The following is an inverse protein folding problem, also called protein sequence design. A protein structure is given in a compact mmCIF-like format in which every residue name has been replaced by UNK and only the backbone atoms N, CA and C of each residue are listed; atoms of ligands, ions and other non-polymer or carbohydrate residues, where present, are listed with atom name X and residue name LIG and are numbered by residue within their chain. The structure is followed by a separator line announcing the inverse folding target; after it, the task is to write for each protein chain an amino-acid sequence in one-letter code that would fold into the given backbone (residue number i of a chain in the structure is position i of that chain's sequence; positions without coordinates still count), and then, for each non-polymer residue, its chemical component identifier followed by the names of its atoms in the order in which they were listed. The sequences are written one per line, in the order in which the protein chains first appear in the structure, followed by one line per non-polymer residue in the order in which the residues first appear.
data_IF_994413859287
#
_entry.id   IF_994413859287
#
_cell.length_a   1.000
_cell.length_b   1.000
_cell.length_c   1.000
_cell.angle_alpha   90.00
_cell.angle_beta   90.00
_cell.angle_gamma   90.00
#
_symmetry.space_group_name_H-M   'P 1'
#
loop_
_entity.id
_entity.type
_entity.pdbx_description
1 polymer ?
#
# COMPACT_ATOMS: atom_id res chain seq x y z
N UNK A 1 -22.56 -7.97 -33.29
CA UNK A 1 -21.47 -8.30 -32.24
C UNK A 1 -20.54 -7.12 -32.87
N UNK A 2 -19.97 -6.44 -32.08
CA UNK A 2 -19.11 -5.31 -32.37
C UNK A 2 -17.66 -5.52 -32.16
N UNK A 3 -17.23 -5.81 -33.78
CA UNK A 3 -15.41 -6.50 -33.79
C UNK A 3 -14.63 -5.46 -33.49
N UNK A 4 -14.07 -5.25 -32.20
CA UNK A 4 -13.33 -4.08 -32.12
C UNK A 4 -12.40 -4.14 -32.76
N UNK A 5 -11.59 -3.24 -33.05
CA UNK A 5 -10.44 -3.32 -34.06
C UNK A 5 -9.74 -1.92 -33.45
N UNK A 6 -8.33 -2.46 -32.56
CA UNK A 6 -7.50 -1.35 -31.77
C UNK A 6 -6.84 -1.14 -32.83
N UNK A 7 -6.69 -0.97 -34.15
CA UNK A 7 -5.59 -0.70 -35.19
C UNK A 7 -6.23 0.38 -35.64
N UNK A 8 -5.56 1.33 -35.37
CA UNK A 8 -5.73 2.68 -35.80
C UNK A 8 -4.08 2.63 -36.93
N UNK A 9 -4.59 3.36 -37.76
CA UNK A 9 -3.26 3.49 -38.46
C UNK A 9 -2.57 4.74 -38.11
N UNK A 10 -1.37 5.08 -37.70
CA UNK A 10 -0.96 6.08 -37.07
C UNK A 10 -0.16 7.44 -38.35
N UNK A 11 -0.21 8.15 -37.64
CA UNK A 11 -0.17 9.71 -38.63
C UNK A 11 0.62 10.62 -38.00
N UNK A 12 1.22 11.56 -38.70
CA UNK A 12 2.10 12.79 -38.19
C UNK A 12 3.03 12.29 -36.83
N UNK A 13 2.92 13.02 -35.93
CA UNK A 13 4.26 12.73 -34.81
C UNK A 13 4.19 11.93 -34.19
N UNK A 14 3.27 10.66 -34.34
CA UNK A 14 3.52 9.54 -33.80
C UNK A 14 4.17 8.41 -34.70
N UNK A 15 4.21 8.64 -36.04
CA UNK A 15 5.34 8.08 -37.10
C UNK A 15 6.96 8.11 -36.44
N UNK A 16 7.29 9.79 -36.34
CA UNK A 16 8.76 9.95 -35.62
C UNK A 16 8.64 9.49 -34.33
N UNK A 17 7.83 9.28 -33.80
CA UNK A 17 7.73 8.40 -32.13
C UNK A 17 7.84 6.94 -32.73
N UNK A 18 7.25 6.47 -33.58
CA UNK A 18 7.16 4.93 -33.88
C UNK A 18 8.50 4.64 -34.66
N UNK A 19 8.98 5.48 -35.62
CA UNK A 19 10.49 5.35 -35.97
C UNK A 19 11.97 5.36 -35.00
N UNK A 20 11.81 6.25 -33.76
CA UNK A 20 12.51 6.36 -32.62
C UNK A 20 12.17 5.26 -31.85
N UNK A 21 11.17 4.75 -32.03
CA UNK A 21 10.74 3.19 -30.71
C UNK A 21 11.65 1.98 -31.90
N UNK A 22 11.55 1.92 -32.97
CA UNK A 22 11.99 0.93 -34.34
C UNK A 22 13.47 0.50 -33.71
N UNK A 23 13.84 2.34 -33.67
CA UNK A 23 15.16 2.64 -33.76
C UNK A 23 15.96 2.00 -32.45
N UNK A 24 14.96 2.25 -31.10
CA UNK A 24 15.30 1.85 -29.77
C UNK A 24 15.61 0.40 -29.40
N UNK A 25 14.25 0.15 -30.05
CA UNK A 25 14.28 -1.87 -30.15
C UNK A 25 15.14 -2.42 -31.26
N UNK A 26 15.88 -2.61 -32.38
CA UNK A 26 16.10 -2.54 -33.69
C UNK A 26 17.85 -2.91 -32.60
N UNK A 27 18.15 -2.14 -32.31
CA UNK A 27 19.51 -1.92 -31.65
C UNK A 27 19.85 -2.65 -30.45
N UNK A 28 18.31 -3.20 -29.47
CA UNK A 28 18.70 -4.16 -28.19
C UNK A 28 18.69 -5.32 -29.50
N UNK A 29 19.87 -6.39 -29.22
CA UNK A 29 19.64 -7.97 -28.78
C UNK A 29 18.78 -8.54 -27.73
N UNK A 30 17.71 -8.45 -27.84
CA UNK A 30 16.85 -8.72 -26.77
C UNK A 30 17.41 -10.64 -26.93
N UNK A 31 17.88 -11.05 -25.33
CA UNK A 31 18.75 -12.41 -25.23
C UNK A 31 17.40 -13.48 -25.88
N UNK A 32 17.50 -13.58 -26.52
CA UNK A 32 16.54 -14.87 -27.05
C UNK A 32 16.55 -16.28 -26.19
N UNK A 33 15.92 -15.91 -25.18
CA UNK A 33 15.13 -17.07 -24.52
C UNK A 33 15.14 -18.40 -24.73
N UNK A 34 15.87 -19.78 -24.45
CA UNK A 34 16.48 -20.66 -25.24
C UNK A 34 14.91 -21.27 -25.90
N UNK A 35 13.60 -20.65 -25.67
CA UNK A 35 12.08 -21.31 -26.02
C UNK A 35 11.34 -20.02 -26.95
N UNK A 36 12.58 -18.75 -27.00
CA UNK A 36 11.84 -17.51 -28.11
C UNK A 36 10.20 -17.13 -27.94
N UNK A 37 10.55 -17.01 -26.76
CA UNK A 37 9.09 -16.82 -25.99
C UNK A 37 9.02 -15.92 -24.56
N UNK A 38 8.42 -14.71 -25.06
CA UNK A 38 8.53 -13.60 -24.39
C UNK A 38 7.98 -13.99 -22.70
N UNK A 39 8.53 -13.87 -21.61
CA UNK A 39 8.06 -14.60 -20.15
C UNK A 39 8.20 -12.90 -19.38
N UNK A 40 6.75 -13.48 -18.73
CA UNK A 40 6.71 -12.30 -17.23
C UNK A 40 8.00 -12.34 -15.84
N UNK A 41 8.92 -12.12 -16.05
CA UNK A 41 9.86 -12.60 -15.12
C UNK A 41 9.68 -11.58 -13.62
N UNK A 42 9.71 -12.02 -12.35
CA UNK A 42 9.68 -11.45 -10.97
C UNK A 42 10.81 -10.66 -10.85
N UNK A 43 11.33 -9.55 -10.53
CA UNK A 43 12.27 -8.87 -10.13
C UNK A 43 12.54 -8.92 -8.83
N UNK A 44 11.45 -9.02 -7.99
CA UNK A 44 11.71 -9.08 -6.49
C UNK A 44 12.71 -10.19 -5.75
N UNK A 45 12.95 -10.98 -6.12
CA UNK A 45 13.85 -12.35 -5.43
C UNK A 45 14.84 -12.60 -5.99
N UNK A 46 15.37 -11.99 -7.52
CA UNK A 46 16.33 -12.45 -8.27
C UNK A 46 16.14 -13.53 -8.93
N UNK A 47 14.87 -14.66 -8.91
CA UNK A 47 14.75 -15.92 -9.28
C UNK A 47 13.49 -16.16 -10.62
N UNK A 48 13.54 -14.80 -10.65
CA UNK A 48 12.29 -14.73 -11.86
C UNK A 48 10.70 -14.91 -11.69
N UNK A 49 10.68 -15.48 -10.38
CA UNK A 49 9.48 -16.35 -9.99
C UNK A 49 8.83 -15.66 -9.05
N UNK A 50 7.67 -15.15 -9.44
CA UNK A 50 6.36 -14.62 -8.34
C UNK A 50 6.47 -15.53 -7.18
N UNK A 51 7.11 -15.17 -6.05
CA UNK A 51 6.63 -16.02 -4.66
C UNK A 51 5.90 -15.06 -4.17
N UNK A 52 4.24 -15.02 -3.53
CA UNK A 52 3.43 -14.79 -2.28
C UNK A 52 4.06 -14.21 -1.70
N UNK A 53 4.97 -14.92 -0.36
CA UNK A 53 5.69 -14.84 0.90
C UNK A 53 6.76 -13.92 0.23
N UNK A 54 7.11 -13.60 -0.66
CA UNK A 54 8.19 -12.56 -0.77
C UNK A 54 7.81 -11.22 -1.19
N UNK A 55 6.88 -11.33 -2.26
CA UNK A 55 5.84 -10.31 -2.44
C UNK A 55 5.27 -9.48 -0.74
N UNK A 56 4.90 -10.53 -0.53
CA UNK A 56 4.08 -10.05 0.71
C UNK A 56 4.71 -9.59 1.79
N UNK A 57 6.21 -10.47 2.24
CA UNK A 57 7.46 -9.30 3.01
C UNK A 57 7.54 -8.21 2.26
N UNK A 58 8.06 -7.82 1.42
CA UNK A 58 8.12 -6.42 0.45
C UNK A 58 7.29 -6.05 0.81
N UNK A 59 6.06 -5.40 0.76
CA UNK A 59 4.72 -5.11 1.12
C UNK A 59 4.55 -4.58 2.21
N UNK A 60 5.05 -5.73 3.54
CA UNK A 60 4.89 -5.55 4.71
C UNK A 60 6.08 -4.47 5.38
N UNK A 61 7.39 -4.79 4.77
CA UNK A 61 8.75 -4.04 5.16
C UNK A 61 8.16 -2.55 4.18
N UNK A 62 7.67 -2.04 2.96
CA UNK A 62 7.07 -0.78 2.92
C UNK A 62 6.47 -0.19 3.52
N UNK A 63 4.92 -1.26 3.94
CA UNK A 63 4.47 -0.42 4.96
C UNK A 63 4.42 0.05 6.41
N UNK A 64 5.67 -1.03 6.76
CA UNK A 64 5.97 -0.91 8.35
C UNK A 64 7.07 -0.47 8.35
N UNK A 65 8.25 0.14 7.72
CA UNK A 65 9.36 0.43 7.71
C UNK A 65 9.29 1.42 8.69
N UNK A 66 8.14 2.79 9.11
CA UNK A 66 8.14 3.53 10.20
C UNK A 66 7.76 3.28 11.35
N UNK A 67 7.38 2.13 11.33
CA UNK A 67 6.37 1.69 12.23
C UNK A 67 7.27 0.02 13.05
N UNK A 68 8.31 0.89 13.94
CA UNK A 68 9.01 -0.42 15.12
C UNK A 68 7.70 -1.44 16.17
N UNK A 69 6.73 -1.15 16.17
CA UNK A 69 6.14 -2.23 16.24
C UNK A 69 4.96 -2.61 15.79
N UNK A 70 4.89 -2.44 14.16
CA UNK A 70 3.94 -3.21 13.58
C UNK A 70 4.86 -4.36 12.67
N UNK A 71 6.28 -4.55 12.69
CA UNK A 71 7.04 -5.71 12.38
C UNK A 71 6.67 -6.77 13.22
N UNK A 72 6.47 -6.84 14.48
CA UNK A 72 6.42 -7.60 15.94
C UNK A 72 5.38 -8.13 16.38
N UNK A 73 3.63 -7.37 16.06
CA UNK A 73 2.77 -7.33 16.39
C UNK A 73 2.74 -9.01 17.04
N UNK A 74 2.41 -9.03 18.08
CA UNK A 74 2.07 -10.27 19.21
C UNK A 74 0.48 -11.29 19.07
N UNK A 75 0.06 -11.83 18.46
CA UNK A 75 -1.11 -12.33 18.44
C UNK A 75 -1.69 -13.23 19.21
N UNK A 76 -2.50 -12.32 20.35
CA UNK A 76 -2.82 -13.54 21.63
C UNK A 76 -4.33 -14.39 21.48
N UNK A 77 -3.79 -15.60 21.31
CA UNK A 77 -5.21 -16.61 21.07
C UNK A 77 -6.25 -16.24 21.97
N UNK A 78 -5.49 -15.81 23.37
CA UNK A 78 -6.26 -15.79 24.25
C UNK A 78 -8.02 -14.77 24.49
N UNK A 79 -7.26 -13.59 23.49
CA UNK A 79 -8.34 -13.10 23.29
C UNK A 79 -9.18 -12.80 21.99
N UNK A 80 -10.37 -12.29 21.54
CA UNK A 80 -11.25 -12.22 20.81
C UNK A 80 -10.63 -11.91 19.34
N UNK A 81 -10.63 -12.56 18.25
CA UNK A 81 -9.75 -11.77 17.24
C UNK A 81 -10.21 -10.14 16.79
N UNK A 82 -11.27 -9.85 16.80
CA UNK A 82 -11.43 -8.24 16.81
C UNK A 82 -10.75 -7.10 17.31
N UNK A 83 -10.24 -7.84 18.91
CA UNK A 83 -9.37 -7.23 19.81
C UNK A 83 -7.77 -7.43 19.57
N UNK A 84 -7.20 -8.23 18.94
CA UNK A 84 -5.87 -8.21 18.30
C UNK A 84 -5.83 -7.59 18.01
N UNK A 85 -6.97 -7.05 16.31
CA UNK A 85 -6.78 -6.50 15.18
C UNK A 85 -7.25 -5.00 15.43
N UNK A 86 -7.71 -5.10 16.88
CA UNK A 86 -8.06 -3.37 16.99
C UNK A 86 -6.77 -2.44 17.78
N UNK A 87 -5.58 -3.67 18.75
CA UNK A 87 -4.42 -3.52 19.35
C UNK A 87 -3.71 -3.23 18.02
N UNK A 88 -3.70 -4.24 17.03
CA UNK A 88 -2.90 -3.60 15.72
C UNK A 88 -2.61 -2.73 15.48
N UNK A 89 -4.14 -2.27 15.32
CA UNK A 89 -4.36 -1.32 14.26
C UNK A 89 -3.85 0.20 15.32
N UNK A 90 -4.07 0.21 16.36
CA UNK A 90 -3.90 1.06 17.63
C UNK A 90 -1.96 0.97 17.37
N UNK A 91 -1.55 0.02 17.86
CA UNK A 91 0.47 -0.02 17.61
C UNK A 91 0.95 0.96 16.29
N UNK A 92 0.40 0.66 15.34
CA UNK A 92 0.31 1.35 14.22
C UNK A 92 0.58 2.78 13.95
N UNK A 93 -0.44 3.08 14.95
CA UNK A 93 -1.05 4.84 14.66
C UNK A 93 -2.29 4.56 13.27
N UNK A 94 -3.52 3.73 13.14
CA UNK A 94 -4.28 3.62 12.17
C UNK A 94 -5.60 4.07 12.72
N UNK A 95 -5.78 3.85 13.59
CA UNK A 95 -7.42 3.96 14.07
C UNK A 95 -7.89 4.97 13.36
N UNK A 96 -8.91 5.47 13.40
CA UNK A 96 -9.64 6.45 13.10
C UNK A 96 -9.85 7.39 13.64
N UNK A 97 -9.13 7.74 14.51
CA UNK A 97 -8.69 9.06 15.12
C UNK A 97 -8.68 10.83 14.41
N UNK A 98 -9.12 11.29 15.16
CA UNK A 98 -9.35 12.79 14.52
C UNK A 98 -8.34 13.14 13.50
N UNK A 99 -6.92 13.17 14.31
CA UNK A 99 -5.95 13.41 13.80
C UNK A 99 -5.10 12.44 12.60
N UNK A 100 -5.61 11.45 13.09
CA UNK A 100 -5.32 10.34 11.68
C UNK A 100 -6.07 10.38 10.84
N UNK A 101 -7.38 10.78 10.86
CA UNK A 101 -8.37 11.55 9.69
C UNK A 101 -7.60 12.34 8.83
N UNK A 102 -7.37 13.48 9.26
CA UNK A 102 -7.08 15.09 8.96
C UNK A 102 -5.72 14.88 8.19
N UNK A 103 -4.52 14.10 8.98
CA UNK A 103 -3.67 13.67 8.16
C UNK A 103 -3.67 13.04 6.47
N UNK A 104 -4.40 11.82 6.62
CA UNK A 104 -5.30 11.63 5.42
C UNK A 104 -6.48 12.22 4.39
N UNK A 105 -6.26 13.65 4.79
CA UNK A 105 -6.55 14.72 4.08
C UNK A 105 -7.96 14.95 4.38
N UNK A 106 -8.99 13.69 4.97
CA UNK A 106 -10.16 14.08 5.47
C UNK A 106 -10.71 15.54 6.17
N UNK A 107 -11.51 15.93 5.55
CA UNK A 107 -12.00 17.65 5.63
C UNK A 107 -12.87 17.26 7.52
N UNK A 108 -12.43 17.78 8.35
CA UNK A 108 -12.87 17.72 9.99
C UNK A 108 -13.34 19.01 10.01
N UNK A 109 -14.58 19.36 10.91
CA UNK A 109 -14.87 20.37 11.60
C UNK A 109 -13.97 21.33 12.55
N UNK A 110 -13.58 20.10 13.60
CA UNK A 110 -12.44 20.46 14.44
C UNK A 110 -11.70 18.88 14.50
N UNK A 111 -10.92 19.56 15.31
CA UNK A 111 -9.79 18.20 15.42
C UNK A 111 -9.83 17.71 16.91
N UNK A 112 -10.82 18.25 17.67
CA UNK A 112 -11.01 18.22 19.20
C UNK A 112 -11.73 16.79 19.56
N UNK A 113 -11.53 15.98 20.70
CA UNK A 113 -12.34 15.29 21.08
C UNK A 113 -13.74 15.68 20.97
N UNK A 114 -14.99 14.84 20.53
CA UNK A 114 -16.20 15.27 20.80
C UNK A 114 -16.56 14.99 22.00
N UNK A 115 -15.97 14.29 22.43
CA UNK A 115 -16.76 13.52 23.79
C UNK A 115 -16.27 14.43 24.79
N UNK A 116 -14.43 15.06 24.80
CA UNK A 116 -14.29 16.07 25.63
C UNK A 116 -13.61 17.41 24.93
N UNK A 117 -13.92 18.13 25.38
CA UNK A 117 -13.55 19.06 24.28
C UNK A 117 -12.26 20.42 24.45
N UNK A 118 -11.60 19.47 25.24
CA UNK A 118 -10.06 20.64 25.81
C UNK A 118 -8.56 19.51 25.13
N UNK A 119 -8.90 18.39 24.23
CA UNK A 119 -7.65 17.69 23.50
C UNK A 119 -8.18 17.42 22.41
N UNK A 120 -6.84 17.43 21.70
CA UNK A 120 -7.39 17.02 20.34
C UNK A 120 -7.58 15.31 20.20
N UNK A 121 -7.99 14.51 19.62
CA UNK A 121 -8.57 13.40 19.16
C UNK A 121 -7.49 12.30 18.65
N UNK A 122 -6.03 12.04 19.23
CA UNK A 122 -5.38 10.89 19.03
C UNK A 122 -5.43 10.21 19.87
N UNK A 123 -4.70 8.67 19.46
CA UNK A 123 -5.18 7.26 19.87
C UNK A 123 -4.57 7.36 21.33
N UNK A 124 -3.99 7.89 22.11
CA UNK A 124 -3.73 7.93 23.35
C UNK A 124 -4.51 9.12 24.24
N UNK A 125 -5.11 10.05 23.73
CA UNK A 125 -6.25 10.39 24.13
C UNK A 125 -7.46 9.69 24.11
N UNK A 126 -7.95 8.71 22.89
CA UNK A 126 -8.93 7.62 23.19
C UNK A 126 -8.46 6.39 24.20
N UNK A 127 -7.51 5.91 24.05
CA UNK A 127 -7.15 4.73 24.77
C UNK A 127 -6.94 4.74 25.75
N UNK A 128 -5.99 6.25 26.98
CA UNK A 128 -5.06 6.21 27.83
C UNK A 128 -5.42 6.75 28.49
N UNK A 129 -5.75 8.17 28.25
CA UNK A 129 -6.51 9.80 28.82
C UNK A 129 -7.74 10.30 29.16
N UNK A 130 -8.78 9.32 28.38
CA UNK A 130 -9.75 9.31 28.06
C UNK A 130 -10.96 9.16 30.12
N UNK A 131 -11.10 10.24 30.27
CA UNK A 131 -11.61 10.03 31.93
C UNK A 131 -12.56 8.91 32.28
N UNK A 132 -12.87 8.40 31.43
CA UNK A 132 -13.31 7.26 31.08
C UNK A 132 -13.36 5.85 31.42
N UNK A 133 -11.88 5.53 31.13
CA UNK A 133 -10.76 4.88 30.76
C UNK A 133 -10.77 4.30 32.55
N UNK A 134 -9.90 5.41 33.03
CA UNK A 134 -9.70 5.63 34.76
C UNK A 134 -10.82 5.42 35.77
N UNK A 135 -11.94 5.41 35.17
CA UNK A 135 -13.55 4.87 35.87
C UNK A 135 -13.84 3.57 36.35
N UNK A 136 -12.63 2.53 35.72
CA UNK A 136 -12.97 0.75 35.43
C UNK A 136 -12.04 0.36 36.29
#
# INVERSE_FOLDING_TARGET
EGVWDWRIPIHGRAMDDLSRLIDLIGNNSFSSTFDGTDKWVWSGDGFGILKVKVLSQLIQNSLFSDCVIGEHHVWNSWIPRKVNVYVWRASLNRLPTRLNLAVRGVMLPSMVCPFYDDDSEDIDHCLIRFPWVLSI
#
